data_IF_956878286354
#
_entry.id   IF_956878286354
#
_cell.length_a   1.000
_cell.length_b   1.000
_cell.length_c   1.000
_cell.angle_alpha   90.00
_cell.angle_beta   90.00
_cell.angle_gamma   90.00
#
_symmetry.space_group_name_H-M   'P 1'
#
loop_
_entity.id
_entity.type
_entity.pdbx_description
1 polymer ?
#
# COMPACT_ATOMS: atom_id res chain seq x y z
N UNK A 1 9.82 12.50 9.90
CA UNK A 1 9.31 13.65 8.80
C UNK A 1 10.83 14.01 8.34
N UNK A 2 10.57 14.33 7.37
CA UNK A 2 12.08 14.93 6.82
C UNK A 2 11.59 16.48 6.52
N UNK A 3 12.22 17.41 6.86
CA UNK A 3 12.02 19.35 6.30
C UNK A 3 13.25 19.69 5.67
N UNK A 4 12.72 20.44 4.57
CA UNK A 4 13.32 20.98 3.60
C UNK A 4 12.97 22.13 2.93
N UNK A 5 14.52 22.78 2.33
CA UNK A 5 14.28 23.91 1.98
C UNK A 5 15.31 23.44 0.57
N UNK A 6 16.07 24.66 0.26
CA UNK A 6 16.98 24.14 -0.96
C UNK A 6 17.78 23.08 -0.53
N UNK A 7 17.61 22.81 0.72
CA UNK A 7 18.55 21.47 1.36
C UNK A 7 17.96 20.91 2.59
N UNK A 8 18.39 19.15 2.33
CA UNK A 8 17.53 19.17 3.88
C UNK A 8 17.82 19.66 4.86
N UNK A 9 16.87 19.78 6.11
CA UNK A 9 17.18 20.73 6.96
C UNK A 9 17.16 19.67 8.12
N UNK A 10 16.29 18.51 8.16
CA UNK A 10 16.43 17.56 9.24
C UNK A 10 15.54 16.14 8.92
N UNK A 11 16.37 15.47 9.32
CA UNK A 11 15.37 13.59 8.60
C UNK A 11 15.16 12.98 10.44
N UNK A 12 14.16 13.27 10.51
CA UNK A 12 13.30 12.97 11.81
C UNK A 12 12.75 10.91 11.58
N UNK A 13 13.14 10.22 12.77
CA UNK A 13 12.83 8.75 12.37
C UNK A 13 11.19 8.42 12.28
N UNK A 14 10.80 7.28 12.36
CA UNK A 14 9.37 6.96 12.40
C UNK A 14 9.39 6.84 13.88
N UNK A 15 8.05 6.70 14.87
CA UNK A 15 7.87 6.98 16.38
C UNK A 15 6.19 6.61 16.15
N UNK A 16 5.87 6.17 17.59
CA UNK A 16 4.44 5.89 17.86
C UNK A 16 4.19 6.50 18.82
N UNK A 17 5.08 7.21 19.39
CA UNK A 17 4.70 8.17 20.51
C UNK A 17 4.03 9.59 19.73
N UNK A 18 2.69 9.72 19.66
CA UNK A 18 2.15 11.08 19.32
C UNK A 18 2.44 12.28 20.08
N UNK A 19 2.62 12.03 20.84
CA UNK A 19 2.89 13.50 21.51
C UNK A 19 4.55 14.09 21.12
N UNK A 20 5.35 13.00 21.63
CA UNK A 20 6.79 13.10 20.55
C UNK A 20 6.73 13.89 19.47
N UNK A 21 5.55 13.52 18.32
CA UNK A 21 5.50 13.90 16.99
C UNK A 21 5.00 14.74 16.74
N UNK A 22 3.99 15.59 17.49
CA UNK A 22 3.41 16.45 18.11
C UNK A 22 4.44 17.47 18.25
N UNK A 23 5.26 17.54 19.04
CA UNK A 23 6.05 18.16 19.71
C UNK A 23 6.97 18.59 18.19
N UNK A 24 7.72 17.35 17.61
CA UNK A 24 8.45 18.15 16.62
C UNK A 24 7.40 18.88 15.59
N UNK A 25 6.24 18.63 15.15
CA UNK A 25 5.44 19.19 14.22
C UNK A 25 5.36 20.92 14.64
N UNK A 26 5.45 20.87 16.03
CA UNK A 26 4.60 22.28 16.70
C UNK A 26 6.68 23.25 16.48
N UNK A 27 7.39 22.36 16.55
CA UNK A 27 9.04 22.87 16.40
C UNK A 27 8.95 24.07 14.69
N UNK A 28 8.09 23.03 13.51
CA UNK A 28 8.29 24.00 12.43
C UNK A 28 7.84 24.87 12.39
N UNK A 29 8.58 25.87 11.92
CA UNK A 29 7.85 27.29 11.07
C UNK A 29 7.99 27.47 9.97
N UNK A 30 7.84 27.96 8.72
CA UNK A 30 8.21 28.71 8.10
C UNK A 30 9.49 29.57 7.60
N UNK A 31 10.83 29.53 7.37
CA UNK A 31 11.86 30.13 7.45
C UNK A 31 12.59 29.62 6.01
N UNK A 32 13.48 30.74 5.64
CA UNK A 32 14.14 30.97 4.28
C UNK A 32 13.45 31.16 3.04
N UNK A 33 13.96 31.19 1.88
CA UNK A 33 13.43 32.03 0.55
C UNK A 33 12.46 32.59 0.13
N UNK A 34 12.66 33.59 -0.35
CA UNK A 34 11.58 34.08 -0.97
C UNK A 34 11.84 34.07 -2.76
N UNK A 35 12.40 32.32 -2.86
CA UNK A 35 12.66 31.93 -4.16
C UNK A 35 12.29 30.46 -4.22
N UNK A 36 11.66 30.14 -4.98
CA UNK A 36 11.66 28.83 -5.98
C UNK A 36 12.78 28.78 -6.96
N UNK A 37 13.16 27.40 -6.96
CA UNK A 37 12.38 25.68 -6.42
C UNK A 37 12.94 25.22 -5.49
N UNK A 38 12.45 24.72 -4.61
CA UNK A 38 13.02 24.04 -3.47
C UNK A 38 13.59 22.23 -3.39
N UNK A 39 14.01 22.00 -2.74
CA UNK A 39 14.45 20.36 -2.80
C UNK A 39 13.64 19.13 -2.67
N UNK A 40 12.27 19.26 -3.02
CA UNK A 40 11.22 18.19 -2.61
C UNK A 40 11.98 16.95 -3.11
N UNK A 41 12.71 16.70 -4.46
CA UNK A 41 13.00 15.39 -4.67
C UNK A 41 14.07 14.97 -4.03
N UNK A 42 15.00 15.84 -3.39
CA UNK A 42 15.87 14.87 -2.43
C UNK A 42 14.93 14.69 -1.18
N UNK A 43 13.70 15.02 -0.64
CA UNK A 43 13.33 14.74 0.41
C UNK A 43 12.21 13.62 -0.03
N UNK A 44 11.80 13.66 -0.86
CA UNK A 44 11.00 12.07 -1.41
C UNK A 44 12.27 11.03 -1.32
N UNK A 45 13.47 10.95 -1.81
CA UNK A 45 14.48 9.78 -2.19
C UNK A 45 14.64 9.55 -0.25
N UNK A 46 14.87 10.11 0.83
CA UNK A 46 15.01 10.56 1.71
C UNK A 46 13.95 9.86 2.51
N UNK A 47 13.20 9.56 2.02
CA UNK A 47 11.78 8.92 2.63
C UNK A 47 11.39 7.43 2.06
N UNK A 48 12.02 6.90 0.84
CA UNK A 48 12.50 5.62 0.84
C UNK A 48 13.44 4.89 1.75
N UNK A 49 14.47 6.10 2.22
CA UNK A 49 15.35 5.42 3.10
C UNK A 49 14.64 4.74 4.84
N UNK A 50 13.76 5.08 5.17
CA UNK A 50 12.75 4.94 6.26
C UNK A 50 12.48 3.44 6.45
N UNK A 51 12.56 3.04 7.87
CA UNK A 51 12.70 1.82 8.27
C UNK A 51 10.85 1.08 7.83
N UNK A 52 10.36 1.27 6.54
CA UNK A 52 8.95 0.38 6.48
C UNK A 52 8.57 -0.93 6.49
N UNK A 53 7.68 -1.47 7.75
CA UNK A 53 7.96 -2.67 7.98
C UNK A 53 7.09 -3.28 6.59
N UNK A 54 7.21 -4.63 6.13
CA UNK A 54 7.28 -5.14 5.32
C UNK A 54 5.68 -5.45 5.01
N UNK A 55 4.89 -5.38 5.86
CA UNK A 55 3.21 -5.94 5.54
C UNK A 55 2.30 -4.20 5.42
N UNK A 56 3.53 -3.23 5.84
CA UNK A 56 2.25 -1.98 6.09
C UNK A 56 2.41 -1.25 4.55
N UNK A 57 1.28 -0.47 4.68
CA UNK A 57 0.61 0.66 3.52
C UNK A 57 1.97 1.46 4.03
N UNK A 58 2.41 2.34 2.55
CA UNK A 58 3.50 3.30 2.68
C UNK A 58 3.30 4.36 2.11
N UNK A 59 2.93 4.92 3.10
CA UNK A 59 2.51 6.34 2.56
C UNK A 59 3.61 7.35 2.70
N UNK A 60 3.65 8.35 2.17
CA UNK A 60 4.21 9.56 1.51
C UNK A 60 3.23 10.75 1.86
N UNK A 61 3.38 11.91 2.72
CA UNK A 61 2.90 13.12 2.94
C UNK A 61 3.48 14.34 2.44
N UNK A 62 3.41 14.80 1.39
CA UNK A 62 4.29 15.62 0.67
C UNK A 62 3.69 16.78 0.72
N UNK A 63 4.42 18.15 1.65
CA UNK A 63 3.76 19.01 2.05
C UNK A 63 4.78 20.29 1.56
N UNK A 64 4.09 20.80 0.35
CA UNK A 64 5.03 22.15 -0.27
C UNK A 64 4.17 22.94 -0.70
N UNK A 65 4.38 24.82 -0.79
CA UNK A 65 3.90 25.63 -1.70
C UNK A 65 4.66 25.75 -3.15
N UNK A 66 5.94 25.32 -2.99
CA UNK A 66 7.23 25.35 -4.16
C UNK A 66 7.13 24.57 -5.06
N UNK A 67 7.90 25.40 -6.34
CA UNK A 67 8.32 23.76 -7.07
C UNK A 67 9.33 22.88 -6.94
N UNK A 68 10.04 22.48 -7.58
CA UNK A 68 11.36 21.65 -7.21
C UNK A 68 11.79 22.15 -8.22
N UNK A 69 13.63 21.71 -7.59
CA UNK A 69 14.75 21.82 -8.23
C UNK A 69 15.02 20.17 -9.46
N UNK A 70 15.16 20.14 -10.65
CA UNK A 70 15.81 18.54 -11.14
C UNK A 70 17.01 18.93 -12.09
N UNK A 71 18.03 18.11 -12.08
CA UNK A 71 19.20 17.99 -12.56
C UNK A 71 19.95 19.46 -12.84
N UNK A 72 19.94 19.82 -11.94
CA UNK A 72 20.61 21.40 -11.73
C UNK A 72 21.68 21.53 -10.91
N UNK A 73 21.99 23.08 -10.60
CA UNK A 73 23.13 22.94 -9.54
C UNK A 73 22.84 22.75 -8.15
N UNK A 74 21.46 22.30 -7.84
CA UNK A 74 21.26 21.94 -6.27
C UNK A 74 20.59 20.65 -6.24
N UNK A 75 19.97 19.85 -7.47
CA UNK A 75 20.18 18.85 -7.19
C UNK A 75 20.23 18.04 -8.71
N UNK A 76 20.99 16.71 -8.66
CA UNK A 76 21.47 16.26 -9.78
C UNK A 76 20.13 15.31 -10.08
N UNK A 77 19.27 15.09 -9.17
CA UNK A 77 18.01 13.88 -9.14
C UNK A 77 16.94 14.62 -10.46
N UNK A 78 16.59 13.79 -10.86
CA UNK A 78 15.44 13.60 -12.21
C UNK A 78 14.68 13.49 -11.40
N UNK A 79 13.02 13.49 -11.82
CA UNK A 79 12.00 13.07 -11.04
C UNK A 79 11.57 11.83 -11.53
N UNK A 80 12.03 11.03 -12.41
CA UNK A 80 12.30 10.00 -12.77
C UNK A 80 12.52 8.82 -11.92
N UNK A 81 13.61 9.46 -11.54
CA UNK A 81 14.80 8.96 -10.54
C UNK A 81 14.21 8.41 -8.94
N UNK A 82 13.25 9.71 -8.35
CA UNK A 82 12.36 9.84 -7.28
C UNK A 82 11.42 8.57 -7.92
N UNK A 83 10.48 8.78 -8.64
CA UNK A 83 9.29 7.90 -9.31
C UNK A 83 10.02 6.37 -9.11
N UNK A 84 11.40 6.03 -9.44
CA UNK A 84 11.83 4.68 -9.63
C UNK A 84 11.65 4.21 -8.22
N UNK A 85 12.82 5.27 -7.53
CA UNK A 85 12.80 4.53 -6.05
C UNK A 85 11.75 4.73 -4.98
N UNK A 86 10.36 5.41 -5.45
CA UNK A 86 9.32 5.46 -4.57
C UNK A 86 8.41 4.23 -5.20
N UNK A 87 8.26 3.46 -6.71
CA UNK A 87 8.09 2.41 -6.38
C UNK A 87 8.46 1.52 -6.26
N UNK A 88 9.98 1.34 -6.39
CA UNK A 88 10.52 -0.03 -5.59
C UNK A 88 10.56 -0.20 -4.19
N UNK A 89 10.46 0.90 -3.76
CA UNK A 89 9.29 0.87 -2.02
C UNK A 89 8.27 0.69 -2.08
N UNK A 90 7.35 0.53 -2.91
CA UNK A 90 6.18 0.50 -2.82
C UNK A 90 4.80 1.99 -1.75
N UNK A 91 5.98 3.24 -1.97
CA UNK A 91 5.46 4.31 -1.68
C UNK A 91 4.08 4.73 -1.93
N UNK A 92 3.26 5.33 -1.82
CA UNK A 92 2.37 6.23 -2.54
C UNK A 92 2.50 7.35 -1.87
N UNK A 93 2.54 8.41 -2.97
CA UNK A 93 2.59 10.25 -2.17
C UNK A 93 1.47 10.44 -2.80
N UNK A 94 0.92 11.23 -1.24
CA UNK A 94 -0.29 12.56 -1.24
C UNK A 94 0.60 13.76 -1.79
N UNK A 95 0.36 14.62 -2.31
CA UNK A 95 0.62 15.62 -2.11
C UNK A 95 -0.14 16.81 -1.55
N UNK A 96 -0.06 17.65 -0.76
CA UNK A 96 -0.87 18.99 -0.57
C UNK A 96 0.11 20.23 -0.88
N UNK A 97 -0.47 20.71 -2.01
CA UNK A 97 0.28 22.47 -2.49
C UNK A 97 -0.46 23.27 -2.98
N UNK A 98 -0.08 24.31 -3.84
CA UNK A 98 -0.93 25.26 -5.06
C UNK A 98 -1.44 24.23 -5.87
N UNK A 99 -2.89 24.65 -6.09
CA UNK A 99 -3.49 23.88 -7.57
C UNK A 99 -2.53 24.18 -8.75
N UNK A 100 -2.11 25.71 -8.76
CA UNK A 100 -1.51 26.49 -10.12
C UNK A 100 -0.37 25.39 -10.06
N UNK A 101 0.04 24.15 -8.82
CA UNK A 101 1.60 24.10 -9.71
C UNK A 101 1.19 22.26 -9.90
N UNK A 102 -0.04 21.90 -9.57
CA UNK A 102 -1.01 20.19 -9.71
C UNK A 102 0.26 20.14 -10.91
N UNK A 103 -0.29 20.06 -12.19
CA UNK A 103 -0.67 19.48 -13.53
C UNK A 103 1.23 19.31 -13.82
N UNK A 104 1.70 20.29 -13.05
CA UNK A 104 3.11 20.60 -14.11
C UNK A 104 4.30 19.56 -12.44
N UNK A 105 4.27 20.26 -11.48
CA UNK A 105 5.32 19.63 -10.53
C UNK A 105 4.70 17.97 -9.92
N UNK A 106 3.11 18.12 -9.84
CA UNK A 106 2.69 17.12 -8.34
C UNK A 106 2.42 15.78 -8.82
N UNK A 107 1.55 16.00 -9.80
CA UNK A 107 0.41 14.82 -10.69
C UNK A 107 2.03 14.13 -11.60
N UNK A 108 2.86 14.32 -12.15
CA UNK A 108 3.98 13.69 -12.40
C UNK A 108 4.51 12.53 -11.30
N UNK A 109 4.46 12.83 -10.09
CA UNK A 109 5.12 12.33 -8.84
C UNK A 109 3.77 11.06 -8.64
N UNK A 110 2.85 11.78 -8.34
CA UNK A 110 1.59 10.98 -7.41
C UNK A 110 1.15 9.99 -8.31
N UNK A 111 0.73 10.61 -9.60
CA UNK A 111 -0.20 9.89 -10.21
C UNK A 111 0.48 8.46 -10.64
N UNK A 112 2.17 8.50 -10.81
CA UNK A 112 2.55 6.68 -10.48
C UNK A 112 2.64 5.92 -9.41
N UNK A 113 2.39 6.88 -8.51
CA UNK A 113 2.42 6.32 -7.14
C UNK A 113 1.17 6.02 -6.46
N UNK A 114 0.48 6.16 -7.29
CA UNK A 114 -1.66 6.39 -6.99
C UNK A 114 -1.78 6.99 -6.14
N UNK A 115 -1.19 7.79 -5.64
CA UNK A 115 -1.66 9.10 -5.04
C UNK A 115 -2.63 9.87 -5.23
N UNK A 116 -3.36 10.72 -4.16
CA UNK A 116 -3.60 11.98 -4.83
C UNK A 116 -3.11 13.45 -4.57
N UNK A 117 -3.93 14.25 -4.64
CA UNK A 117 -3.43 15.84 -4.81
C UNK A 117 -4.24 16.26 -4.00
N UNK A 118 -4.28 17.21 -2.63
CA UNK A 118 -4.76 18.29 -2.44
C UNK A 118 -4.42 19.66 -2.31
N UNK A 119 -5.59 20.58 -2.25
CA UNK A 119 -5.19 22.38 -2.45
C UNK A 119 -4.75 22.33 -0.68
N UNK A 120 -3.85 22.81 -0.69
CA UNK A 120 -2.85 23.77 1.07
C UNK A 120 -3.80 24.26 1.46
N UNK A 121 -4.98 25.55 0.63
CA UNK A 121 -5.79 26.45 0.86
C UNK A 121 -6.77 25.34 1.26
N UNK A 122 -7.09 24.18 1.26
CA UNK A 122 -8.10 23.29 1.99
C UNK A 122 -8.08 23.28 3.29
N UNK A 123 -9.29 22.60 3.59
CA UNK A 123 -9.40 22.08 5.22
C UNK A 123 -9.03 20.88 5.25
N UNK A 124 -7.49 21.33 6.03
CA UNK A 124 -6.66 20.85 6.86
C UNK A 124 -6.83 19.04 7.10
N UNK A 125 -7.69 19.24 7.87
CA UNK A 125 -8.23 18.03 8.78
C UNK A 125 -9.16 17.28 8.11
N UNK A 126 -10.10 17.22 6.67
CA UNK A 126 -11.01 16.74 6.12
C UNK A 126 -9.91 16.14 4.60
N UNK A 127 -8.87 16.80 4.12
CA UNK A 127 -7.52 16.07 3.62
C UNK A 127 -7.09 15.39 4.86
N UNK A 128 -6.50 15.23 5.57
CA UNK A 128 -5.82 14.10 6.61
C UNK A 128 -6.91 13.14 7.08
N UNK A 129 -8.07 13.26 7.17
CA UNK A 129 -9.34 12.09 7.24
C UNK A 129 -9.35 11.46 6.05
N UNK A 130 -9.29 12.22 4.96
CA UNK A 130 -9.41 11.06 3.24
C UNK A 130 -8.35 10.70 2.86
N UNK A 131 -6.97 11.15 3.30
CA UNK A 131 -5.76 10.31 3.47
C UNK A 131 -6.07 8.66 4.78
N UNK A 132 -6.16 9.38 5.82
CA UNK A 132 -6.57 8.60 6.66
C UNK A 132 -7.34 7.27 6.03
N UNK A 133 -8.86 7.25 5.32
CA UNK A 133 -9.47 7.26 4.76
C UNK A 133 -9.01 5.83 3.80
N UNK A 134 -8.22 6.60 2.71
CA UNK A 134 -7.61 5.47 1.21
C UNK A 134 -6.64 4.75 2.00
N UNK A 135 -5.54 4.91 2.70
CA UNK A 135 -5.27 3.87 3.98
C UNK A 135 -5.80 3.60 4.93
N UNK A 136 -6.96 3.48 5.11
CA UNK A 136 -8.19 2.92 6.41
C UNK A 136 -7.97 1.36 5.68
N UNK A 137 -7.00 0.83 5.85
CA UNK A 137 -6.61 -0.60 6.16
C UNK A 137 -8.07 -1.31 6.43
N UNK A 138 -8.95 -2.16 6.03
CA UNK A 138 -9.85 -2.43 6.54
C UNK A 138 -9.16 -3.83 7.49
N UNK A 139 -8.00 -4.15 7.88
CA UNK A 139 -6.90 -5.20 8.36
C UNK A 139 -6.50 -4.13 9.67
N UNK A 140 -6.92 -4.05 10.96
CA UNK A 140 -6.77 -4.06 11.88
C UNK A 140 -5.48 -5.61 12.78
N UNK A 141 -4.78 -4.77 13.59
CA UNK A 141 -3.54 -5.91 13.83
C UNK A 141 -4.63 -5.77 15.59
N UNK A 142 -4.99 -6.72 16.11
CA UNK A 142 -5.31 -7.00 17.56
C UNK A 142 -4.41 -8.12 17.86
N UNK A 143 -3.84 -7.61 19.15
CA UNK A 143 -2.72 -8.18 19.82
C UNK A 143 -3.19 -8.49 21.37
N UNK A 144 -3.70 -9.78 21.80
CA UNK A 144 -4.23 -10.36 22.71
C UNK A 144 -3.30 -11.41 23.51
N UNK A 145 -2.70 -10.96 24.84
CA UNK A 145 -1.75 -11.99 25.87
C UNK A 145 -2.95 -12.39 27.07
N UNK A 146 -3.16 -13.73 26.75
CA UNK A 146 -3.81 -14.28 28.05
C UNK A 146 -3.05 -15.07 29.36
N UNK A 147 -4.12 -14.33 30.36
CA UNK A 147 -3.30 -14.35 31.49
C UNK A 147 -3.19 -15.86 31.84
N UNK A 148 -4.25 -16.86 31.13
CA UNK A 148 -3.72 -18.37 31.44
C UNK A 148 -2.67 -18.91 30.45
N UNK A 149 -2.38 -19.64 31.43
CA UNK A 149 -0.79 -20.27 30.76
C UNK A 149 -1.33 -21.90 29.83
N UNK A 150 -2.97 -22.25 29.88
CA UNK A 150 -3.32 -23.05 28.96
C UNK A 150 -4.08 -22.55 27.78
N UNK A 151 -3.80 -23.93 26.60
CA UNK A 151 -4.41 -23.14 25.30
C UNK A 151 -5.33 -23.23 25.47
N UNK A 152 -6.86 -22.30 25.16
CA UNK A 152 -7.85 -22.11 25.15
C UNK A 152 -8.28 -23.01 23.71
N UNK A 153 -9.43 -23.89 24.10
CA UNK A 153 -9.80 -24.71 22.56
C UNK A 153 -10.27 -23.31 21.73
N UNK A 154 -10.73 -22.15 21.49
CA UNK A 154 -11.51 -21.33 21.05
C UNK A 154 -11.41 -20.24 21.93
N UNK A 155 -11.25 -19.64 20.56
CA UNK A 155 -10.51 -17.51 20.82
C UNK A 155 -11.89 -17.53 20.06
N UNK A 156 -12.88 -16.57 20.43
CA UNK A 156 -13.86 -15.79 19.60
C UNK A 156 -13.48 -14.35 20.12
N UNK A 157 -13.37 -13.91 18.61
CA UNK A 157 -13.17 -12.64 18.65
C UNK A 157 -14.35 -11.60 17.86
N UNK A 158 -15.16 -10.49 18.95
CA UNK A 158 -16.42 -9.47 18.21
C UNK A 158 -15.61 -8.08 18.04
N UNK A 159 -16.30 -7.52 17.26
CA UNK A 159 -16.16 -6.62 16.80
C UNK A 159 -17.13 -5.94 16.77
N UNK A 160 -17.89 -4.66 17.49
CA UNK A 160 -18.97 -3.74 17.94
C UNK A 160 -18.53 -2.11 17.37
N UNK A 161 -19.17 -1.96 16.51
CA UNK A 161 -18.90 -0.42 16.09
C UNK A 161 -20.22 0.33 15.45
N UNK A 162 -20.77 1.41 16.29
CA UNK A 162 -22.41 1.72 16.10
C UNK A 162 -23.44 0.99 15.50
N UNK A 163 -23.49 0.00 16.12
CA UNK A 163 -24.64 -0.51 15.74
C UNK A 163 -24.64 -1.79 14.98
N UNK A 164 -23.11 -1.87 14.47
CA UNK A 164 -22.86 -2.68 13.32
C UNK A 164 -21.66 -3.35 13.61
N UNK A 165 -21.83 -4.55 13.50
CA UNK A 165 -20.39 -5.35 13.77
C UNK A 165 -19.99 -7.40 13.57
N UNK A 166 -19.23 -7.91 14.05
CA UNK A 166 -19.03 -9.15 13.19
C UNK A 166 -18.43 -10.32 14.63
N UNK A 167 -18.75 -11.25 14.12
CA UNK A 167 -17.58 -12.21 14.90
C UNK A 167 -17.07 -13.19 14.29
N UNK A 168 -16.04 -13.57 14.86
CA UNK A 168 -15.15 -14.60 14.25
C UNK A 168 -14.53 -15.52 15.56
N UNK A 169 -15.12 -16.99 15.05
CA UNK A 169 -14.43 -18.06 15.86
C UNK A 169 -12.75 -18.57 15.18
N UNK A 170 -11.98 -18.87 16.16
CA UNK A 170 -10.54 -19.30 15.96
C UNK A 170 -9.44 -20.27 16.92
N UNK A 171 -10.06 -22.17 16.50
CA UNK A 171 -9.29 -22.83 16.81
C UNK A 171 -7.92 -22.72 17.22
N UNK A 172 -7.11 -22.40 18.22
CA UNK A 172 -5.84 -23.11 17.85
C UNK A 172 -5.08 -23.71 17.54
N UNK A 173 -4.63 -24.27 16.87
CA UNK A 173 -4.39 -25.72 16.34
C UNK A 173 -2.97 -26.03 16.18
N UNK A 174 -2.40 -26.62 17.58
CA UNK A 174 -1.30 -27.05 17.98
C UNK A 174 -0.11 -25.88 17.91
N UNK A 175 0.73 -26.18 18.82
CA UNK A 175 1.81 -25.35 18.89
C UNK A 175 2.62 -24.72 17.82
N UNK A 176 2.31 -24.62 16.57
CA UNK A 176 3.45 -24.32 15.12
C UNK A 176 2.15 -23.15 14.97
N UNK A 177 3.08 -22.24 15.06
CA UNK A 177 2.45 -20.85 14.70
C UNK A 177 2.32 -20.89 13.22
N UNK A 178 1.58 -20.48 12.56
CA UNK A 178 1.40 -20.77 11.22
C UNK A 178 2.49 -19.36 10.38
N UNK A 179 3.68 -19.87 9.94
CA UNK A 179 4.33 -18.85 8.64
C UNK A 179 2.86 -17.91 8.23
N UNK A 180 4.05 -16.45 8.36
CA UNK A 180 3.36 -15.26 8.20
C UNK A 180 3.85 -15.01 6.32
N UNK A 181 3.98 -16.12 5.93
CA UNK A 181 3.67 -16.48 4.44
C UNK A 181 2.87 -16.31 3.70
N UNK A 182 2.84 -14.96 2.64
CA UNK A 182 1.65 -15.16 1.69
C UNK A 182 1.59 -16.34 0.84
N UNK A 183 0.33 -16.82 0.43
CA UNK A 183 -0.06 -17.81 -0.61
C UNK A 183 0.19 -17.83 -1.90
N UNK A 184 0.15 -16.06 -1.93
CA UNK A 184 0.13 -15.69 -3.12
C UNK A 184 1.06 -14.73 -3.38
N UNK A 185 2.23 -15.56 -4.31
CA UNK A 185 3.03 -14.22 -5.19
C UNK A 185 2.82 -14.22 -6.62
N UNK A 186 3.18 -12.90 -7.07
CA UNK A 186 2.65 -12.54 -8.57
C UNK A 186 4.09 -11.98 -9.59
N UNK A 187 4.71 -12.15 -10.62
CA UNK A 187 5.44 -11.41 -10.97
C UNK A 187 5.19 -11.72 -12.36
N UNK A 188 5.70 -10.56 -13.24
CA UNK A 188 6.10 -9.24 -13.29
C UNK A 188 4.92 -8.63 -12.87
N UNK A 189 5.30 -7.33 -11.73
CA UNK A 189 3.55 -6.17 -11.74
C UNK A 189 4.26 -4.72 -11.39
N UNK A 190 4.38 -3.74 -12.38
CA UNK A 190 2.84 -4.46 -13.72
C UNK A 190 3.74 -5.41 -14.35
N UNK A 191 2.65 -5.98 -15.43
CA UNK A 191 2.82 -7.14 -16.65
C UNK A 191 2.29 -6.62 -17.62
N UNK A 192 3.03 -7.17 -18.72
CA UNK A 192 2.38 -6.96 -20.08
C UNK A 192 3.12 -7.91 -20.76
N UNK A 193 2.02 -8.64 -21.39
CA UNK A 193 0.67 -9.69 -21.30
C UNK A 193 0.62 -10.08 -20.07
N UNK A 194 1.97 -11.34 -20.03
CA UNK A 194 1.54 -12.07 -19.05
C UNK A 194 1.92 -11.97 -17.22
N UNK A 195 1.57 -12.64 -16.59
CA UNK A 195 1.71 -12.04 -14.91
C UNK A 195 1.72 -13.62 -15.08
N UNK A 196 2.94 -14.33 -14.25
CA UNK A 196 3.06 -15.58 -12.98
C UNK A 196 2.34 -15.55 -11.70
N UNK A 197 1.63 -16.10 -11.29
CA UNK A 197 0.88 -16.59 -9.99
C UNK A 197 1.31 -17.75 -9.43
N UNK A 198 2.23 -17.55 -8.04
CA UNK A 198 2.99 -18.79 -7.63
C UNK A 198 2.27 -18.95 -6.43
N UNK A 199 1.70 -20.11 -6.19
CA UNK A 199 0.48 -20.68 -5.05
C UNK A 199 1.59 -21.22 -4.11
N UNK A 200 1.37 -20.87 -2.57
CA UNK A 200 1.97 -21.74 -1.70
C UNK A 200 1.04 -22.38 -1.46
N UNK A 201 0.01 -23.60 -1.86
CA UNK A 201 -1.08 -24.64 -1.34
C UNK A 201 -0.40 -24.69 0.02
N UNK A 202 0.11 -25.28 0.70
CA UNK A 202 0.36 -25.93 1.60
C UNK A 202 -0.27 -27.12 2.09
N UNK A 203 -1.37 -27.51 3.26
CA UNK A 203 -1.87 -28.65 3.72
C UNK A 203 -3.70 -27.84 3.52
N UNK A 204 -4.04 -26.86 2.06
CA UNK A 204 -5.35 -27.09 2.11
C UNK A 204 -5.90 -28.10 0.96
N UNK A 205 -6.96 -28.06 0.38
CA UNK A 205 -7.38 -29.21 -0.01
C UNK A 205 -7.37 -28.88 -1.50
N UNK A 206 -7.46 -27.81 -1.88
CA UNK A 206 -7.28 -27.05 -3.71
C UNK A 206 -8.08 -25.71 -3.20
N UNK A 207 -8.39 -24.99 -4.59
CA UNK A 207 -8.82 -23.69 -4.53
C UNK A 207 -9.20 -22.86 -6.11
N UNK A 208 -9.00 -21.70 -6.04
CA UNK A 208 -8.98 -21.03 -7.15
C UNK A 208 -8.66 -19.98 -6.95
N UNK A 209 -8.27 -19.46 -8.34
CA UNK A 209 -7.44 -17.93 -8.42
C UNK A 209 -8.87 -17.26 -9.28
N UNK A 210 -9.43 -15.93 -8.75
CA UNK A 210 -10.50 -15.22 -9.25
C UNK A 210 -9.56 -13.92 -9.76
N UNK A 211 -10.20 -13.60 -11.05
CA UNK A 211 -9.46 -12.12 -10.87
C UNK A 211 -10.78 -11.16 -11.42
N UNK A 212 -10.49 -10.05 -11.19
CA UNK A 212 -11.64 -8.88 -11.27
C UNK A 212 -11.41 -7.31 -11.76
N UNK A 213 -12.01 -6.77 -12.55
CA UNK A 213 -11.53 -5.80 -12.60
C UNK A 213 -12.08 -5.08 -11.38
N UNK A 214 -12.01 -2.98 -11.74
CA UNK A 214 -11.83 -2.41 -10.22
C UNK A 214 -13.55 -2.07 -10.39
N UNK A 215 -14.66 -2.18 -11.08
CA UNK A 215 -15.70 -2.65 -11.23
C UNK A 215 -16.76 -3.60 -9.91
N UNK A 216 -15.29 -4.20 -10.14
CA UNK A 216 -15.52 -6.06 -9.36
C UNK A 216 -16.48 -6.95 -9.94
N UNK A 217 -16.58 -6.71 -11.28
CA UNK A 217 -16.53 -8.00 -12.65
C UNK A 217 -15.96 -8.90 -12.24
N UNK A 218 -16.52 -10.27 -12.07
CA UNK A 218 -15.60 -11.56 -12.67
C UNK A 218 -14.81 -11.29 -13.67
N UNK A 219 -13.44 -11.35 -14.06
CA UNK A 219 -13.22 -11.71 -15.18
C UNK A 219 -12.55 -13.11 -16.11
N UNK A 220 -11.61 -13.84 -14.92
CA UNK A 220 -11.05 -14.86 -15.00
C UNK A 220 -11.22 -15.09 -13.77
N UNK A 221 -11.61 -17.01 -13.77
CA UNK A 221 -11.54 -18.42 -12.78
C UNK A 221 -10.70 -18.97 -13.28
N UNK A 222 -9.77 -19.41 -12.24
CA UNK A 222 -8.66 -20.59 -12.81
C UNK A 222 -8.81 -21.46 -11.48
N UNK A 223 -8.78 -22.42 -11.42
CA UNK A 223 -9.17 -23.70 -10.75
C UNK A 223 -7.33 -23.90 -10.36
N UNK A 224 -7.69 -24.25 -9.12
CA UNK A 224 -6.17 -24.35 -8.18
C UNK A 224 -6.52 -26.26 -8.12
N UNK A 225 -5.65 -26.89 -8.11
CA UNK A 225 -5.44 -28.40 -7.75
C UNK A 225 -4.08 -28.74 -6.97
N UNK A 226 -4.10 -30.32 -6.08
CA UNK A 226 -2.68 -30.64 -5.70
C UNK A 226 -1.70 -30.11 -6.22
N UNK A 227 -1.61 -30.11 -7.39
CA UNK A 227 -0.39 -30.28 -8.24
C UNK A 227 0.06 -28.58 -8.63
N UNK A 228 -1.22 -27.84 -8.85
CA UNK A 228 -0.25 -26.07 -8.98
C UNK A 228 0.20 -25.34 -7.99
N UNK A 229 1.33 -24.92 -8.90
CA UNK A 229 2.63 -24.05 -7.98
C UNK A 229 2.35 -23.18 -8.61
N UNK A 230 2.25 -23.10 -10.18
CA UNK A 230 2.48 -21.67 -10.79
C UNK A 230 1.39 -21.84 -11.90
N UNK A 231 0.97 -20.60 -11.96
CA UNK A 231 -0.16 -20.32 -13.15
C UNK A 231 0.29 -19.13 -14.01
N UNK A 232 0.40 -19.26 -15.50
CA UNK A 232 0.50 -17.74 -16.12
C UNK A 232 -0.74 -17.54 -16.56
N UNK A 233 -1.10 -16.38 -16.32
CA UNK A 233 -2.29 -15.90 -17.25
C UNK A 233 -1.99 -14.47 -18.18
N UNK A 234 -2.25 -14.93 -19.22
CA UNK A 234 -1.80 -13.60 -20.63
C UNK A 234 -3.01 -12.32 -20.82
N UNK A 235 -3.71 -11.99 -19.63
CA UNK A 235 -4.46 -10.84 -19.50
C UNK A 235 -5.87 -11.08 -20.53
N UNK A 236 -6.35 -12.56 -20.60
CA UNK A 236 -7.75 -12.72 -20.99
C UNK A 236 -8.89 -13.20 -20.32
N UNK A 237 -9.94 -12.49 -20.65
CA UNK A 237 -10.92 -12.97 -19.91
C UNK A 237 -11.32 -14.08 -19.82
N UNK A 238 -12.61 -14.89 -19.27
CA UNK A 238 -12.72 -16.45 -19.57
C UNK A 238 -13.01 -16.16 -20.77
N UNK A 239 -13.31 -15.81 -21.87
CA UNK A 239 -13.99 -15.88 -23.34
C UNK A 239 -13.10 -16.13 -23.91
N UNK A 240 -11.63 -15.75 -23.83
CA UNK A 240 -10.22 -15.85 -24.46
C UNK A 240 -9.96 -14.17 -24.77
N UNK A 241 -10.72 -13.34 -24.56
CA UNK A 241 -10.29 -12.01 -25.41
C UNK A 241 -10.01 -11.35 -24.18
N UNK A 242 -8.59 -10.06 -25.03
CA UNK A 242 -8.33 -9.21 -24.47
C UNK A 242 -8.65 -8.56 -23.43
N UNK A 243 -7.95 -8.11 -22.42
CA UNK A 243 -8.58 -7.32 -21.34
C UNK A 243 -8.02 -5.60 -21.57
N UNK A 244 -8.49 -4.62 -21.12
CA UNK A 244 -7.77 -3.50 -21.36
C UNK A 244 -7.08 -3.26 -20.25
N UNK A 245 -6.35 -2.17 -20.57
CA UNK A 245 -4.52 -2.12 -19.62
C UNK A 245 -5.55 -1.12 -18.29
N UNK A 246 -5.15 -1.61 -16.85
CA UNK A 246 -5.48 -1.03 -16.18
C UNK A 246 -4.90 -1.92 -14.50
N UNK A 247 -5.60 -1.31 -13.55
CA UNK A 247 -5.43 -2.48 -12.09
C UNK A 247 -6.75 -3.26 -12.13
N UNK A 248 -5.92 -4.63 -11.59
CA UNK A 248 -7.01 -5.96 -11.52
C UNK A 248 -7.37 -5.90 -9.82
N UNK A 249 -7.60 -7.06 -9.35
CA UNK A 249 -8.05 -7.61 -8.14
C UNK A 249 -7.95 -9.15 -8.31
N UNK A 250 -6.83 -9.85 -7.62
CA UNK A 250 -6.40 -10.81 -7.82
C UNK A 250 -7.04 -11.64 -6.42
N UNK A 251 -7.88 -12.66 -6.26
CA UNK A 251 -8.50 -13.39 -5.05
C UNK A 251 -8.03 -14.96 -5.46
N UNK A 252 -6.91 -15.38 -4.27
CA UNK A 252 -6.63 -16.67 -4.08
C UNK A 252 -7.86 -17.19 -2.67
N UNK A 253 -8.40 -17.96 -3.44
CA UNK A 253 -9.34 -19.23 -2.63
C UNK A 253 -8.96 -20.02 -1.82
N UNK A 254 -8.80 -20.44 -1.09
CA UNK A 254 -8.38 -22.11 -0.61
C UNK A 254 -8.75 -22.72 0.25
N UNK A 255 -9.27 -23.63 -0.06
CA UNK A 255 -10.53 -24.69 0.74
C UNK A 255 -9.80 -25.50 1.41
N UNK A 256 -10.41 -25.51 2.93
CA UNK A 256 -9.96 -26.06 4.08
C UNK A 256 -11.00 -27.22 4.36
N UNK A 257 -10.65 -28.16 5.63
CA UNK A 257 -11.21 -29.19 5.85
C UNK A 257 -12.93 -28.46 7.15
N UNK A 258 -14.03 -29.21 6.45
CA UNK A 258 -15.09 -28.50 7.04
C UNK A 258 -15.67 -27.42 6.10
N UNK A 259 -15.17 -27.09 4.96
CA UNK A 259 -16.07 -25.90 4.37
C UNK A 259 -15.64 -24.95 4.44
N UNK A 260 -14.79 -24.79 5.23
CA UNK A 260 -13.64 -23.42 5.52
C UNK A 260 -12.87 -23.19 4.22
N UNK A 261 -12.73 -21.90 4.64
CA UNK A 261 -12.06 -20.71 2.78
C UNK A 261 -10.84 -19.74 3.55
N UNK A 262 -9.75 -20.10 3.12
CA UNK A 262 -8.87 -18.80 3.07
C UNK A 262 -8.96 -17.80 1.72
N UNK A 263 -8.62 -16.87 2.02
CA UNK A 263 -8.84 -15.58 1.33
C UNK A 263 -7.38 -15.26 1.12
N UNK A 264 -7.03 -14.81 -0.05
CA UNK A 264 -5.93 -13.77 -0.02
C UNK A 264 -5.81 -12.60 -1.20
N UNK A 265 -5.90 -11.55 -0.80
CA UNK A 265 -6.16 -10.83 -2.53
C UNK A 265 -4.90 -9.77 -2.00
N UNK A 266 -4.72 -9.49 -3.64
CA UNK A 266 -3.59 -8.72 -4.18
C UNK A 266 -4.53 -8.13 -5.36
N UNK A 267 -3.23 -6.72 -5.78
CA UNK A 267 -3.81 -5.72 -6.68
C UNK A 267 -2.65 -5.96 -7.85
N UNK A 268 -2.95 -5.84 -8.85
CA UNK A 268 -1.97 -6.35 -10.36
C UNK A 268 -2.32 -5.27 -11.32
N UNK A 269 -1.42 -5.00 -12.33
CA UNK A 269 -1.55 -3.65 -13.00
C UNK A 269 -0.86 -4.32 -14.28
N UNK A 270 -1.80 -3.81 -15.24
CA UNK A 270 -1.76 -4.69 -16.67
C UNK A 270 -1.47 -3.60 -18.01
N UNK A 271 -0.24 -3.54 -18.50
CA UNK A 271 -0.10 -2.54 -19.13
C UNK A 271 -0.34 -3.20 -20.29
N UNK A 272 -0.32 -2.25 -21.37
CA UNK A 272 -0.53 -2.49 -23.01
C UNK A 272 0.71 -1.97 -23.43
#
# INVERSE_FOLDING_TARGET
MVTFLDVIENIYPFTTDVQYFQSLVSQQHAHGGADEPENSLQALIEATKYPFRQNANRVVIWITDATYHENDTYTSLTKNDVITALLSMGLIVHAIGPESNKSSYYDPIIIPTGGNFYDIYGNFRDILLDISRFYSSSKYVLSYQSLSSQLPAEIKLQIRYAGLGGEAIVFPIGTTFYKSSRYLAFYPNPFNPQITFNVEKGNYLGGELRIFNLLGQLIKTINIDNNTQSIIWSAQNDNGDLISAGLYIVQLVLNVKNELQYFETAKILYLK
#
